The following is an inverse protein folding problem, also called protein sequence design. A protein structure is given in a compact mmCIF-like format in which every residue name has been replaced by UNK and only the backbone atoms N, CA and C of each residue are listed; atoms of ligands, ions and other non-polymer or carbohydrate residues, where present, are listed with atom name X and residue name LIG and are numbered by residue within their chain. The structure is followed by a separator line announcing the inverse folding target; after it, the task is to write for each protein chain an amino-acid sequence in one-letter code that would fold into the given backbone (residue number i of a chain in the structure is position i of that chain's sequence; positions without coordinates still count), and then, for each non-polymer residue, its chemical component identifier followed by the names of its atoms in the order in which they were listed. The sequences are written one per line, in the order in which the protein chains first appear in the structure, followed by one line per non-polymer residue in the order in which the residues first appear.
data_IF_963271121643
#
_entry.id   IF_963271121643
#
_cell.length_a   1.000
_cell.length_b   1.000
_cell.length_c   1.000
_cell.angle_alpha   90.00
_cell.angle_beta   90.00
_cell.angle_gamma   90.00
#
_symmetry.space_group_name_H-M   'P 1'
#
loop_
_entity.id
_entity.type
_entity.pdbx_description
1 polymer ?
#
# COMPACT_ATOMS: atom_id res chain seq x y z
N UNK A 1 -11.08 -0.85 17.19
CA UNK A 1 -10.18 -2.09 17.77
C UNK A 1 -10.82 -3.58 18.31
N UNK A 2 -10.02 -4.61 17.78
CA UNK A 2 -11.09 -5.53 18.51
C UNK A 2 -10.64 -5.97 20.01
N UNK A 3 -11.77 -6.25 20.78
CA UNK A 3 -11.39 -6.45 22.08
C UNK A 3 -11.84 -7.74 22.59
N UNK A 4 -11.42 -8.46 23.84
CA UNK A 4 -11.52 -10.01 24.09
C UNK A 4 -12.73 -10.21 24.22
N UNK A 5 -14.03 -9.05 24.60
CA UNK A 5 -15.21 -9.61 25.43
C UNK A 5 -16.39 -8.79 24.92
N UNK A 6 -16.19 -8.12 23.76
CA UNK A 6 -16.74 -6.95 23.04
C UNK A 6 -16.54 -7.39 21.27
N UNK A 7 -17.21 -6.50 20.62
CA UNK A 7 -17.49 -6.72 19.02
C UNK A 7 -15.76 -5.32 18.86
N UNK A 8 -16.53 -4.24 19.11
CA UNK A 8 -15.30 -2.91 18.79
C UNK A 8 -15.41 -2.01 19.75
N UNK A 9 -14.21 -1.29 19.79
CA UNK A 9 -14.09 -0.14 20.56
C UNK A 9 -13.52 1.20 19.45
N UNK A 10 -14.26 2.23 19.27
CA UNK A 10 -14.16 3.24 18.94
C UNK A 10 -13.32 4.05 19.66
N UNK A 11 -11.92 4.90 18.99
CA UNK A 11 -10.65 5.48 19.50
C UNK A 11 -11.15 6.90 18.69
N UNK A 12 -11.55 7.34 20.45
CA UNK A 12 -11.74 9.25 19.58
C UNK A 12 -10.70 10.15 19.70
N UNK A 13 -10.43 10.71 18.59
CA UNK A 13 -8.65 11.43 18.70
C UNK A 13 -9.00 13.02 18.79
N UNK A 14 -8.08 14.02 19.29
CA UNK A 14 -8.47 15.37 19.44
C UNK A 14 -8.74 15.92 17.72
N UNK A 15 -8.91 15.44 16.44
CA UNK A 15 -8.78 15.41 14.96
C UNK A 15 -10.77 15.04 15.12
N UNK A 16 -11.01 14.33 15.44
CA UNK A 16 -12.08 13.81 15.53
C UNK A 16 -13.40 14.47 16.59
N UNK A 17 -12.76 14.72 17.71
CA UNK A 17 -13.24 15.97 18.75
C UNK A 17 -13.17 17.05 18.27
N UNK A 18 -12.13 17.81 17.21
CA UNK A 18 -12.51 19.31 16.90
C UNK A 18 -13.91 19.15 15.33
N UNK A 19 -13.32 18.20 14.80
CA UNK A 19 -14.56 18.01 13.41
C UNK A 19 -16.05 18.05 14.10
N UNK A 20 -16.20 17.30 15.53
CA UNK A 20 -17.49 17.18 15.77
C UNK A 20 -17.94 18.26 16.40
N UNK A 21 -17.28 19.04 17.08
CA UNK A 21 -17.31 20.16 17.51
C UNK A 21 -17.70 19.99 19.19
N UNK A 22 -17.06 18.55 19.90
CA UNK A 22 -16.94 18.06 21.06
C UNK A 22 -15.82 18.41 21.89
N UNK A 23 -15.93 18.40 23.09
CA UNK A 23 -15.02 18.31 24.43
C UNK A 23 -15.35 17.08 25.08
N UNK A 24 -14.21 16.93 26.22
CA UNK A 24 -14.25 15.59 27.56
C UNK A 24 -15.61 16.53 28.28
N UNK A 25 -16.23 15.36 28.50
CA UNK A 25 -17.54 15.79 29.36
C UNK A 25 -18.87 16.10 28.74
N UNK A 26 -19.11 16.43 27.04
CA UNK A 26 -20.06 16.16 26.21
C UNK A 26 -20.31 15.39 25.65
N UNK A 27 -21.49 14.99 24.97
CA UNK A 27 -22.33 14.25 24.58
C UNK A 27 -22.09 14.30 22.65
N UNK A 28 -21.71 13.82 22.34
CA UNK A 28 -21.52 13.50 20.73
C UNK A 28 -22.33 12.32 20.08
N UNK A 29 -22.34 12.24 19.12
CA UNK A 29 -23.46 11.54 18.30
C UNK A 29 -22.42 10.93 17.25
N UNK A 30 -22.58 9.74 17.11
CA UNK A 30 -21.28 8.67 16.26
C UNK A 30 -22.06 7.77 15.41
N UNK A 31 -22.04 7.56 14.03
CA UNK A 31 -22.51 7.21 13.01
C UNK A 31 -21.65 5.92 12.30
N UNK A 32 -21.69 5.13 12.39
CA UNK A 32 -20.45 3.75 11.56
C UNK A 32 -21.17 3.28 10.84
N UNK A 33 -20.77 2.88 9.50
CA UNK A 33 -21.58 2.19 8.39
C UNK A 33 -19.90 1.35 7.77
N UNK A 34 -20.41 0.00 7.56
CA UNK A 34 -19.17 -0.75 7.22
C UNK A 34 -19.29 -0.63 5.82
N UNK A 35 -17.64 0.19 5.24
CA UNK A 35 -17.38 0.40 4.18
C UNK A 35 -17.54 -1.36 2.92
N UNK A 36 -18.06 -1.09 2.50
CA UNK A 36 -18.41 -2.63 1.72
C UNK A 36 -17.68 -2.53 0.33
N UNK A 37 -17.36 -1.21 -0.07
CA UNK A 37 -16.69 -0.60 -1.29
C UNK A 37 -15.22 -1.15 -1.23
N UNK A 38 -14.97 -2.29 -1.41
CA UNK A 38 -13.40 -2.51 -2.17
C UNK A 38 -13.04 -2.32 -3.06
N UNK A 39 -12.95 -1.06 -3.54
CA UNK A 39 -12.23 -0.67 -4.37
C UNK A 39 -11.06 -0.31 -4.25
N UNK A 40 -10.65 -2.04 -4.71
CA UNK A 40 -9.27 -2.60 -4.40
C UNK A 40 -8.32 -1.32 -5.84
N UNK A 41 -8.06 -0.62 -5.80
CA UNK A 41 -6.83 0.59 -6.35
C UNK A 41 -5.99 -0.73 -6.80
N UNK A 42 -6.27 -0.82 -8.42
CA UNK A 42 -5.34 -1.29 -9.13
C UNK A 42 -4.25 -0.44 -9.76
N UNK A 43 -3.11 -0.85 -9.47
CA UNK A 43 -1.74 -0.23 -10.24
C UNK A 43 -1.43 -1.03 -11.38
N UNK A 44 -1.64 0.12 -13.04
CA UNK A 44 -1.15 -0.81 -13.79
C UNK A 44 0.85 -1.02 -13.81
N UNK A 45 0.84 -2.27 -13.79
CA UNK A 45 2.32 -2.47 -14.39
C UNK A 45 2.91 -1.37 -15.19
N UNK A 46 4.01 -0.68 -15.16
CA UNK A 46 4.36 0.11 -15.52
C UNK A 46 5.64 -0.11 -16.89
N UNK A 47 5.43 0.04 -17.89
CA UNK A 47 5.68 -0.16 -19.55
C UNK A 47 7.45 -0.21 -19.65
N UNK A 48 8.05 0.47 -18.66
CA UNK A 48 9.28 0.34 -18.59
C UNK A 48 10.05 -0.91 -17.63
N UNK A 49 8.85 -1.17 -16.82
CA UNK A 49 9.17 -2.64 -15.63
C UNK A 49 8.72 -3.36 -16.39
N UNK A 50 7.79 -4.06 -17.19
CA UNK A 50 7.66 -5.34 -17.99
C UNK A 50 8.86 -5.52 -18.75
N UNK A 51 9.13 -4.39 -19.58
CA UNK A 51 10.19 -4.39 -20.59
C UNK A 51 11.58 -5.56 -19.97
N UNK A 52 11.92 -4.26 -18.77
CA UNK A 52 13.08 -4.94 -18.36
C UNK A 52 13.10 -6.00 -17.63
N UNK A 53 11.94 -6.69 -16.59
CA UNK A 53 11.57 -7.96 -16.49
C UNK A 53 11.50 -8.89 -17.45
N UNK A 54 11.17 -8.44 -18.45
CA UNK A 54 11.20 -9.59 -20.25
C UNK A 54 13.03 -9.63 -20.42
N UNK A 55 13.93 -8.77 -20.31
CA UNK A 55 14.76 -8.31 -20.73
C UNK A 55 15.88 -9.29 -19.70
N UNK A 56 15.55 -9.29 -18.71
CA UNK A 56 15.96 -10.11 -17.63
C UNK A 56 15.82 -11.33 -17.36
N UNK A 57 14.72 -12.05 -17.70
CA UNK A 57 13.93 -13.08 -17.51
C UNK A 57 13.58 -13.29 -15.95
N UNK A 58 13.13 -12.03 -15.51
CA UNK A 58 12.53 -12.14 -14.23
C UNK A 58 10.87 -11.81 -13.84
N UNK A 59 10.44 -12.13 -14.89
CA UNK A 59 8.76 -11.68 -15.13
C UNK A 59 8.39 -13.29 -13.99
N UNK A 60 9.09 -14.19 -14.70
CA UNK A 60 8.40 -15.24 -13.18
C UNK A 60 8.61 -15.00 -12.21
N UNK A 61 9.96 -14.73 -11.34
CA UNK A 61 10.21 -14.37 -10.14
C UNK A 61 9.17 -12.92 -9.50
N UNK A 62 9.08 -11.69 -10.44
CA UNK A 62 8.13 -10.93 -10.35
C UNK A 62 6.79 -11.37 -9.77
N UNK A 63 6.35 -12.76 -10.77
CA UNK A 63 4.71 -13.08 -10.60
C UNK A 63 4.54 -14.06 -9.19
N UNK A 64 6.25 -14.52 -8.84
CA UNK A 64 5.95 -15.24 -7.55
C UNK A 64 6.28 -14.62 -6.25
N UNK A 65 5.88 -13.24 -6.60
CA UNK A 65 6.18 -12.57 -5.05
C UNK A 65 4.93 -12.72 -4.70
N UNK A 66 4.14 -12.28 -3.58
CA UNK A 66 3.10 -12.15 -2.89
C UNK A 66 2.12 -11.12 -3.49
N UNK A 67 0.99 -11.22 -3.32
CA UNK A 67 -0.30 -10.01 -4.16
C UNK A 67 -0.14 -8.79 -3.31
N UNK A 68 0.25 -8.91 -2.32
CA UNK A 68 0.55 -7.72 -1.22
C UNK A 68 1.82 -6.81 -1.97
N UNK A 69 2.85 -7.63 -1.69
CA UNK A 69 3.86 -7.18 -2.42
C UNK A 69 4.11 -6.55 -3.77
N UNK A 70 3.82 -7.38 -4.81
CA UNK A 70 3.60 -6.82 -6.38
C UNK A 70 2.48 -5.39 -6.10
N UNK A 71 1.28 -5.69 -5.31
CA UNK A 71 0.57 -4.04 -5.17
C UNK A 71 1.08 -3.16 -4.81
N UNK A 72 2.03 -3.34 -3.37
CA UNK A 72 2.96 -2.11 -3.04
C UNK A 72 4.31 -2.07 -4.41
N UNK A 73 4.52 -2.47 -4.48
CA UNK A 73 5.47 -2.27 -5.37
C UNK A 73 5.29 -1.61 -6.43
N UNK A 74 3.81 -1.93 -7.17
CA UNK A 74 3.15 -1.01 -8.09
C UNK A 74 2.50 0.38 -8.17
N UNK A 75 1.98 0.28 -6.22
CA UNK A 75 1.45 1.42 -6.40
C UNK A 75 2.38 2.34 -6.11
N UNK A 76 3.79 1.99 -5.57
CA UNK A 76 5.51 2.95 -5.39
C UNK A 76 5.73 3.56 -6.68
N UNK A 77 6.08 2.85 -7.47
CA UNK A 77 6.69 3.07 -9.28
C UNK A 77 5.44 3.69 -9.82
N UNK A 78 4.14 4.08 -9.67
CA UNK A 78 2.96 4.52 -10.29
C UNK A 78 3.05 5.73 -9.60
N UNK A 79 3.30 5.83 -8.37
CA UNK A 79 3.41 7.39 -7.50
C UNK A 79 4.75 8.26 -8.13
N UNK A 80 5.77 7.89 -8.47
CA UNK A 80 7.25 8.33 -9.18
C UNK A 80 6.87 8.83 -10.17
N UNK A 81 6.63 10.64 -10.11
CA UNK A 81 6.38 11.47 -11.38
C UNK A 81 8.06 11.82 -12.70
N UNK A 82 8.97 11.32 -11.79
CA UNK A 82 10.00 11.53 -12.81
C UNK A 82 10.81 10.10 -13.34
N UNK A 83 11.00 10.16 -15.02
CA UNK A 83 11.76 9.14 -15.37
C UNK A 83 12.84 8.83 -15.02
N UNK A 84 13.87 9.21 -14.46
CA UNK A 84 15.06 9.21 -14.09
C UNK A 84 14.72 8.40 -12.45
N UNK A 85 14.13 8.71 -11.80
CA UNK A 85 13.91 7.88 -10.39
C UNK A 85 13.13 6.38 -10.61
N UNK A 86 12.30 6.46 -11.82
CA UNK A 86 11.16 5.27 -12.59
C UNK A 86 12.67 4.90 -12.33
N UNK A 87 13.07 4.69 -13.82
CA UNK A 87 14.50 3.90 -14.05
C UNK A 87 15.32 3.88 -12.70
N UNK A 88 15.44 4.03 -11.62
CA UNK A 88 16.60 4.09 -10.68
C UNK A 88 16.36 3.01 -9.87
N UNK A 89 14.62 3.46 -9.19
CA UNK A 89 13.99 2.77 -8.58
C UNK A 89 13.74 0.86 -9.43
N UNK A 90 13.50 1.00 -10.54
CA UNK A 90 13.39 -0.39 -11.18
C UNK A 90 14.43 -1.07 -11.33
N UNK A 91 15.88 -0.48 -11.47
CA UNK A 91 17.58 -1.32 -11.52
C UNK A 91 17.22 -2.21 -10.26
N UNK A 92 17.30 -1.31 -9.18
CA UNK A 92 17.26 -1.37 -7.72
C UNK A 92 16.50 -2.56 -7.17
N UNK A 93 14.71 -2.70 -7.87
CA UNK A 93 13.74 -3.67 -7.70
C UNK A 93 14.77 -4.99 -8.81
N UNK A 94 15.13 -4.84 -9.79
CA UNK A 94 15.64 -5.82 -10.85
C UNK A 94 16.55 -6.73 -10.19
N UNK A 95 17.93 -5.86 -9.28
CA UNK A 95 19.05 -6.10 -8.68
C UNK A 95 18.54 -7.31 -7.07
N UNK A 96 17.13 -6.52 -6.79
CA UNK A 96 16.78 -7.36 -5.15
C UNK A 96 16.11 -8.74 -5.92
N UNK A 97 15.62 -8.88 -7.34
CA UNK A 97 14.94 -10.28 -7.74
C UNK A 97 16.05 -10.98 -7.86
N UNK A 98 16.92 -10.34 -8.14
CA UNK A 98 18.02 -11.28 -8.71
C UNK A 98 18.85 -12.08 -7.37
N UNK A 99 18.74 -11.25 -5.80
CA UNK A 99 19.12 -11.29 -5.20
C UNK A 99 18.24 -12.61 -4.59
N UNK A 100 16.90 -12.87 -5.09
CA UNK A 100 15.69 -13.36 -4.06
C UNK A 100 15.45 -13.13 -2.07
N UNK A 101 15.95 -11.92 -2.47
CA UNK A 101 16.07 -11.60 -0.84
C UNK A 101 14.54 -11.03 -0.47
N UNK A 102 14.38 -12.24 0.14
CA UNK A 102 12.80 -12.29 0.65
C UNK A 102 12.28 -10.88 1.38
N UNK A 103 13.25 -10.19 2.20
CA UNK A 103 12.81 -8.88 2.97
C UNK A 103 13.68 -7.72 3.04
N UNK A 104 12.81 -6.71 1.83
CA UNK A 104 14.06 -5.77 1.46
C UNK A 104 12.62 -4.71 1.59
N UNK A 105 13.07 -3.48 2.38
CA UNK A 105 12.24 -2.21 2.06
C UNK A 105 11.92 -1.68 0.88
N UNK A 106 10.59 -1.44 0.15
CA UNK A 106 10.27 -0.81 -1.23
C UNK A 106 11.53 -0.34 -1.78
N UNK A 107 12.11 -0.25 -2.95
CA UNK A 107 13.28 0.25 -3.28
C UNK A 107 13.42 1.85 -3.27
#
# INVERSE_FOLDING_TARGET
MPVKDASHRLFVNQQMMKGGKTAVGEIAIFEIEQDTNKIKKEYPIPEKLAEQLNKNNLSQTFNDLTASRRKEILKYLNYIKTEDALLKNIDKLLAQLKEKKKNIRIP
#
